data_IF_903258473007
#
_entry.id   IF_903258473007
#
_cell.length_a   1.000
_cell.length_b   1.000
_cell.length_c   1.000
_cell.angle_alpha   90.00
_cell.angle_beta   90.00
_cell.angle_gamma   90.00
#
_symmetry.space_group_name_H-M   'P 1'
#
loop_
_entity.id
_entity.type
_entity.pdbx_description
1 polymer ?
#
# COMPACT_ATOMS: atom_id res chain seq x y z
N UNK A 1 -36.60 10.03 49.14
CA UNK A 1 -36.96 11.09 48.33
C UNK A 1 -36.04 11.81 47.39
N UNK A 2 -36.18 12.18 46.60
CA UNK A 2 -35.35 12.75 45.35
C UNK A 2 -34.44 12.37 44.78
N UNK A 3 -34.71 11.59 43.75
CA UNK A 3 -33.84 11.50 42.30
C UNK A 3 -34.58 12.18 41.19
N UNK A 4 -34.71 13.47 41.20
CA UNK A 4 -34.75 14.09 40.26
C UNK A 4 -33.91 15.34 39.22
N UNK A 5 -32.86 15.07 38.59
CA UNK A 5 -32.59 16.52 37.79
C UNK A 5 -31.76 16.16 36.77
N UNK A 6 -31.45 14.75 36.12
CA UNK A 6 -30.86 14.74 34.79
C UNK A 6 -31.15 14.49 33.45
N UNK A 7 -32.30 14.28 33.62
CA UNK A 7 -33.64 14.37 32.52
C UNK A 7 -34.13 15.04 31.43
N UNK A 8 -33.72 16.68 31.74
CA UNK A 8 -34.30 17.74 30.96
C UNK A 8 -33.06 18.05 30.06
N UNK A 9 -32.05 18.13 30.38
CA UNK A 9 -30.77 17.86 29.56
C UNK A 9 -30.68 17.12 27.89
N UNK A 10 -30.84 16.26 28.52
CA UNK A 10 -31.15 15.22 27.41
C UNK A 10 -31.95 14.87 26.28
N UNK A 11 -32.99 15.65 26.37
CA UNK A 11 -34.35 15.97 26.05
C UNK A 11 -33.99 16.69 24.99
N UNK A 12 -33.69 18.05 25.80
CA UNK A 12 -33.39 19.02 24.97
C UNK A 12 -32.19 19.33 23.94
N UNK A 13 -31.25 18.36 24.53
CA UNK A 13 -30.16 17.60 23.30
C UNK A 13 -30.76 17.44 22.20
N UNK A 14 -31.69 16.23 22.32
CA UNK A 14 -31.95 15.50 21.03
C UNK A 14 -33.21 15.83 20.25
N UNK A 15 -34.01 17.36 21.48
CA UNK A 15 -35.23 18.10 20.19
C UNK A 15 -33.85 19.05 19.65
N UNK A 16 -32.78 19.53 19.95
CA UNK A 16 -32.19 20.39 19.13
C UNK A 16 -31.14 19.65 17.77
N UNK A 17 -31.11 18.56 17.78
CA UNK A 17 -30.62 17.56 16.66
C UNK A 17 -31.37 17.12 16.10
N UNK A 18 -32.85 16.88 16.40
CA UNK A 18 -34.07 16.88 15.47
C UNK A 18 -34.19 17.55 14.38
N UNK A 19 -34.21 18.99 15.04
CA UNK A 19 -34.75 20.29 14.58
C UNK A 19 -33.38 20.54 13.33
N UNK A 20 -32.10 20.20 14.22
CA UNK A 20 -31.06 20.78 12.96
C UNK A 20 -31.07 19.22 11.63
N UNK A 21 -31.86 18.52 11.85
CA UNK A 21 -31.95 17.20 10.68
C UNK A 21 -32.83 18.16 9.70
N UNK A 22 -33.72 18.29 10.43
CA UNK A 22 -34.91 18.93 9.62
C UNK A 22 -34.43 20.00 8.34
N UNK A 23 -33.52 20.43 9.35
CA UNK A 23 -33.49 21.93 8.24
C UNK A 23 -31.96 21.81 7.47
N UNK A 24 -31.75 20.59 7.07
CA UNK A 24 -30.34 20.21 6.24
C UNK A 24 -31.46 20.10 5.34
N UNK A 25 -31.19 20.88 3.90
CA UNK A 25 -31.43 20.85 2.29
C UNK A 25 -30.76 19.53 2.15
N UNK A 26 -31.65 18.18 1.38
CA UNK A 26 -31.41 16.63 1.29
C UNK A 26 -30.95 17.16 -0.35
N UNK A 27 -29.48 17.57 -0.67
CA UNK A 27 -29.34 17.98 -2.22
C UNK A 27 -28.85 16.34 -2.89
N UNK A 28 -30.13 16.15 -3.67
CA UNK A 28 -29.83 14.83 -4.33
C UNK A 28 -28.31 14.38 -4.64
N UNK A 29 -27.92 13.35 -4.34
CA UNK A 29 -26.15 13.31 -4.52
C UNK A 29 -25.98 12.79 -6.55
N UNK A 30 -25.50 13.60 -6.62
CA UNK A 30 -25.25 13.29 -8.49
C UNK A 30 -24.02 12.33 -8.73
N UNK A 31 -25.03 10.67 -8.86
CA UNK A 31 -24.28 9.76 -8.95
C UNK A 31 -24.31 9.55 -10.82
N UNK A 32 -25.06 10.28 -11.45
CA UNK A 32 -25.32 10.27 -13.18
C UNK A 32 -24.11 10.99 -13.62
N UNK A 33 -23.51 12.27 -12.56
CA UNK A 33 -22.56 13.03 -13.02
C UNK A 33 -20.91 11.90 -12.86
N UNK A 34 -20.75 11.30 -11.92
CA UNK A 34 -19.66 10.33 -11.30
C UNK A 34 -19.90 9.18 -12.14
N UNK A 35 -21.02 8.63 -12.70
CA UNK A 35 -20.60 7.50 -13.25
C UNK A 35 -20.51 7.98 -15.23
N UNK A 36 -21.21 9.12 -15.43
CA UNK A 36 -20.20 9.92 -16.80
C UNK A 36 -19.15 10.05 -17.24
N UNK A 37 -18.17 11.02 -16.11
CA UNK A 37 -16.84 10.36 -15.59
C UNK A 37 -16.26 9.54 -15.92
N UNK A 38 -16.44 8.19 -14.71
CA UNK A 38 -15.98 6.98 -15.00
C UNK A 38 -15.73 5.88 -16.23
N UNK A 39 -16.66 6.70 -17.57
CA UNK A 39 -17.04 6.00 -18.28
C UNK A 39 -15.83 6.40 -19.83
N UNK A 40 -15.81 8.27 -19.66
CA UNK A 40 -14.96 8.75 -20.18
C UNK A 40 -13.46 7.69 -19.88
N UNK A 41 -12.91 7.71 -18.57
CA UNK A 41 -11.42 7.35 -18.38
C UNK A 41 -11.84 6.07 -18.97
N UNK A 42 -12.16 5.14 -18.83
CA UNK A 42 -12.12 3.81 -19.46
C UNK A 42 -11.91 4.01 -20.95
N UNK A 43 -12.37 4.52 -21.22
CA UNK A 43 -12.31 4.80 -23.29
C UNK A 43 -11.17 5.18 -23.48
N UNK A 44 -10.55 6.16 -22.90
CA UNK A 44 -8.58 7.20 -23.54
C UNK A 44 -7.98 5.47 -22.76
N UNK A 45 -8.16 4.85 -21.52
CA UNK A 45 -7.29 3.87 -21.65
C UNK A 45 -7.01 2.72 -22.32
N UNK A 46 -8.00 2.54 -23.85
CA UNK A 46 -7.83 1.55 -24.28
C UNK A 46 -6.62 1.94 -25.34
N UNK A 47 -7.02 3.25 -25.79
CA UNK A 47 -6.70 3.41 -27.19
C UNK A 47 -4.91 3.75 -26.98
N UNK A 48 -4.30 4.26 -25.51
CA UNK A 48 -2.81 4.12 -25.20
C UNK A 48 -2.13 2.38 -25.60
N UNK A 49 -3.56 1.82 -24.76
CA UNK A 49 -2.85 0.09 -24.49
C UNK A 49 -2.50 -0.44 -25.74
N UNK A 50 -3.45 -0.36 -27.36
CA UNK A 50 -3.51 -0.62 -28.68
C UNK A 50 -1.85 -0.38 -29.39
N UNK A 51 -1.72 0.88 -29.01
CA UNK A 51 -0.50 1.36 -29.16
C UNK A 51 0.92 0.58 -28.85
N UNK A 52 0.68 0.88 -27.47
CA UNK A 52 2.11 0.00 -26.74
C UNK A 52 1.95 -1.33 -26.86
N UNK A 53 0.61 -2.38 -26.85
CA UNK A 53 0.99 -3.96 -27.42
C UNK A 53 1.68 -3.30 -28.87
N UNK A 54 1.18 -2.83 -29.95
CA UNK A 54 1.87 -2.79 -31.17
C UNK A 54 3.25 -3.02 -31.02
N UNK A 55 3.79 -1.69 -30.72
CA UNK A 55 5.42 -1.67 -30.53
C UNK A 55 5.85 -3.26 -29.53
N UNK A 56 5.52 -3.49 -28.16
CA UNK A 56 5.83 -4.63 -28.00
C UNK A 56 5.86 -6.02 -28.44
N UNK A 57 4.99 -6.08 -29.62
CA UNK A 57 5.31 -7.67 -30.50
C UNK A 57 6.23 -7.23 -31.58
N UNK A 58 6.61 -6.22 -32.29
CA UNK A 58 7.48 -6.53 -33.12
C UNK A 58 9.17 -6.09 -32.56
N UNK A 59 9.49 -5.87 -31.62
CA UNK A 59 10.57 -5.98 -31.23
C UNK A 59 11.08 -7.22 -31.02
N UNK A 60 10.20 -8.29 -29.82
CA UNK A 60 11.01 -9.18 -29.77
C UNK A 60 10.88 -10.36 -30.69
N UNK A 61 10.33 -10.10 -31.85
CA UNK A 61 10.35 -11.27 -33.16
C UNK A 61 11.57 -11.45 -33.71
N UNK A 62 12.00 -10.06 -33.91
CA UNK A 62 13.55 -10.35 -34.29
C UNK A 62 14.90 -11.15 -33.79
N UNK A 63 14.51 -10.82 -32.19
CA UNK A 63 15.27 -11.55 -31.73
C UNK A 63 15.50 -12.86 -31.56
N UNK A 64 14.32 -13.23 -31.11
CA UNK A 64 13.63 -15.00 -31.29
C UNK A 64 15.03 -15.54 -32.06
N UNK A 65 14.32 -15.12 -33.53
CA UNK A 65 14.98 -15.67 -34.70
C UNK A 65 16.63 -16.45 -34.40
N UNK A 66 17.53 -16.19 -33.66
CA UNK A 66 18.94 -16.38 -33.27
C UNK A 66 19.59 -17.13 -32.47
N UNK A 67 17.95 -17.28 -31.36
CA UNK A 67 18.40 -18.17 -30.15
C UNK A 67 17.56 -20.10 -30.30
N UNK A 68 17.45 -20.50 -31.31
CA UNK A 68 16.27 -21.80 -31.36
C UNK A 68 17.48 -22.87 -31.76
N UNK A 69 18.75 -22.97 -31.15
CA UNK A 69 19.25 -24.29 -30.81
C UNK A 69 19.44 -24.46 -29.22
N UNK A 70 18.86 -25.29 -28.66
CA UNK A 70 19.12 -25.61 -27.77
C UNK A 70 17.75 -25.40 -26.18
N UNK A 71 17.11 -26.24 -26.48
CA UNK A 71 17.04 -27.74 -25.66
C UNK A 71 16.25 -27.26 -24.54
N UNK A 72 14.81 -27.26 -24.78
CA UNK A 72 14.21 -28.40 -23.13
C UNK A 72 14.08 -28.05 -21.91
N UNK A 73 13.35 -27.67 -21.30
CA UNK A 73 12.43 -28.86 -20.24
C UNK A 73 12.73 -28.71 -18.74
N UNK A 74 11.58 -28.42 -18.52
CA UNK A 74 11.04 -28.76 -17.22
C UNK A 74 10.81 -27.69 -15.80
N UNK A 75 9.29 -27.25 -15.34
CA UNK A 75 9.12 -26.77 -14.69
C UNK A 75 9.16 -28.10 -13.33
N UNK A 76 9.11 -27.55 -12.07
CA UNK A 76 8.24 -27.53 -11.02
C UNK A 76 8.59 -26.09 -10.18
N UNK A 77 7.23 -25.80 -9.82
CA UNK A 77 6.62 -24.76 -8.52
C UNK A 77 7.87 -25.00 -7.30
N UNK A 78 8.40 -24.04 -6.99
CA UNK A 78 9.17 -23.42 -6.00
C UNK A 78 8.83 -22.69 -4.89
N UNK A 79 9.25 -22.89 -3.43
CA UNK A 79 9.09 -22.19 -2.60
C UNK A 79 8.80 -20.91 -1.82
N UNK A 80 8.66 -19.98 -1.63
CA UNK A 80 8.62 -18.45 -1.80
C UNK A 80 9.99 -17.88 -0.77
N UNK A 81 10.90 -18.05 -1.91
CA UNK A 81 12.44 -17.20 -0.98
C UNK A 81 12.24 -16.14 -0.13
N UNK A 82 12.44 -16.08 1.31
CA UNK A 82 12.92 -15.04 2.41
C UNK A 82 13.78 -14.21 1.52
N UNK A 83 13.01 -12.75 0.91
CA UNK A 83 13.55 -11.68 0.72
C UNK A 83 14.17 -11.04 1.15
N UNK A 84 15.53 -11.07 1.43
CA UNK A 84 16.60 -10.12 1.77
C UNK A 84 16.11 -8.55 1.85
N UNK A 85 16.52 -7.61 2.94
CA UNK A 85 15.61 -6.42 3.27
C UNK A 85 16.63 -5.60 2.53
N UNK A 86 16.61 -4.79 1.70
CA UNK A 86 16.98 -3.27 0.60
C UNK A 86 17.19 -3.27 -0.65
N UNK A 87 15.83 -4.30 -1.54
CA UNK A 87 15.78 -4.16 -3.10
C UNK A 87 14.41 -3.44 -3.43
N UNK A 88 14.39 -3.05 -4.21
CA UNK A 88 13.31 -3.30 -5.20
C UNK A 88 12.66 -4.23 -5.85
N UNK A 89 11.29 -5.10 -5.71
CA UNK A 89 10.89 -6.19 -6.35
C UNK A 89 9.63 -6.17 -6.87
N UNK A 90 9.40 -6.37 -8.39
CA UNK A 90 8.45 -6.43 -9.18
C UNK A 90 7.76 -7.49 -8.97
N UNK A 91 6.63 -7.77 -8.15
CA UNK A 91 5.20 -8.78 -7.78
C UNK A 91 4.26 -8.74 -9.21
N UNK A 92 3.91 -10.06 -8.96
CA UNK A 92 2.37 -10.38 -9.61
C UNK A 92 1.70 -9.86 -9.22
N UNK A 93 -0.20 -9.62 -9.59
CA UNK A 93 -0.99 -9.63 -8.51
C UNK A 93 -0.93 -10.50 -7.63
N UNK A 94 -1.86 -10.31 -6.50
CA UNK A 94 -1.77 -11.63 -5.84
C UNK A 94 -0.37 -12.43 -5.44
N UNK A 95 0.53 -12.21 -5.52
CA UNK A 95 1.50 -13.10 -5.13
C UNK A 95 1.98 -12.65 -3.48
N UNK A 96 1.96 -14.29 -2.84
CA UNK A 96 2.10 -13.76 -1.40
C UNK A 96 3.70 -13.47 -1.19
N UNK A 97 4.19 -12.15 -0.42
CA UNK A 97 5.64 -12.07 0.14
C UNK A 97 5.76 -12.61 1.31
N UNK A 98 6.58 -13.40 1.81
CA UNK A 98 6.79 -13.47 3.43
C UNK A 98 7.73 -12.80 4.03
N UNK A 99 7.94 -11.89 5.02
CA UNK A 99 8.84 -11.05 5.22
C UNK A 99 9.36 -11.75 6.97
N UNK A 100 8.40 -12.64 7.45
CA UNK A 100 8.83 -13.12 8.41
C UNK A 100 7.68 -14.38 8.53
N UNK A 101 8.36 -15.08 9.75
CA UNK A 101 7.68 -16.66 9.50
C UNK A 101 5.58 -16.10 10.09
N UNK A 102 5.20 -16.68 9.37
CA UNK A 102 3.96 -16.82 9.70
C UNK A 102 2.91 -15.37 8.90
N UNK A 103 3.86 -14.31 8.84
CA UNK A 103 3.22 -13.40 8.06
C UNK A 103 3.67 -13.26 6.50
N UNK A 104 2.41 -12.39 6.00
CA UNK A 104 2.40 -12.34 4.61
C UNK A 104 1.84 -11.29 3.98
N UNK A 105 2.27 -10.29 2.92
CA UNK A 105 2.52 -9.43 2.44
C UNK A 105 1.79 -9.57 0.47
N UNK A 106 0.95 -9.50 -0.12
CA UNK A 106 0.81 -9.59 -1.12
C UNK A 106 -0.10 -8.25 -1.49
N UNK A 107 -0.07 -8.02 -2.98
CA UNK A 107 -0.46 -6.33 -3.47
C UNK A 107 -0.88 -7.29 -4.63
N UNK A 108 -2.70 -6.07 -4.85
CA UNK A 108 -3.60 -6.56 -6.21
C UNK A 108 -3.79 -5.37 -6.69
N UNK A 109 -4.54 -5.27 -7.74
CA UNK A 109 -5.02 -3.82 -8.53
C UNK A 109 -5.84 -3.37 -7.43
N UNK A 110 -6.55 -3.87 -6.65
CA UNK A 110 -7.21 -3.09 -5.45
C UNK A 110 -6.75 -2.46 -4.45
N UNK A 111 -5.81 -3.34 -3.87
CA UNK A 111 -4.93 -2.28 -2.78
C UNK A 111 -3.11 -3.32 -2.64
N UNK A 112 -3.11 -3.40 -1.25
CA UNK A 112 -1.76 -3.37 -0.53
C UNK A 112 -2.94 -4.39 0.74
N UNK A 113 -1.94 -5.76 0.66
CA UNK A 113 -3.16 -6.77 2.02
C UNK A 113 -2.19 -7.15 2.83
N UNK A 114 -1.91 -7.69 3.68
CA UNK A 114 -1.41 -8.07 4.84
C UNK A 114 -1.90 -9.16 5.56
N UNK A 115 -1.39 -10.45 6.06
CA UNK A 115 -2.26 -11.13 7.05
C UNK A 115 -2.34 -10.67 8.29
N UNK A 116 -2.84 -11.79 9.15
CA UNK A 116 -2.76 -11.32 10.84
C UNK A 116 -2.39 -12.96 11.46
N UNK A 117 -1.57 -13.02 12.12
CA UNK A 117 -1.17 -13.95 12.83
C UNK A 117 -2.51 -14.68 13.59
N UNK A 118 -3.30 -13.97 13.98
CA UNK A 118 -4.47 -14.47 14.94
C UNK A 118 -5.82 -14.96 14.11
N UNK A 119 -5.83 -14.81 12.14
CA UNK A 119 -7.02 -14.67 11.93
C UNK A 119 -7.45 -13.43 11.21
N UNK A 120 -7.69 -13.36 9.96
CA UNK A 120 -8.29 -12.13 9.54
C UNK A 120 -6.73 -11.47 8.61
N UNK A 121 -7.50 -10.85 7.85
CA UNK A 121 -6.75 -9.91 6.83
C UNK A 121 -6.71 -8.56 7.21
N UNK A 122 -5.69 -7.84 7.31
CA UNK A 122 -6.03 -6.37 6.32
C UNK A 122 -5.78 -5.43 5.15
N UNK A 123 -7.02 -4.89 4.57
CA UNK A 123 -6.51 -4.35 3.29
C UNK A 123 -6.29 -2.73 3.38
N UNK A 124 -4.87 -2.44 2.70
CA UNK A 124 -5.38 -0.88 2.15
C UNK A 124 -5.82 -0.72 0.83
N UNK A 125 -6.84 -0.11 0.37
CA UNK A 125 -7.39 0.02 -0.72
C UNK A 125 -6.88 1.39 -1.71
N UNK A 126 -6.64 1.10 -2.68
CA UNK A 126 -5.84 2.31 -3.19
C UNK A 126 -7.11 3.01 -3.96
N UNK A 127 -8.07 3.21 -3.90
CA UNK A 127 -9.58 4.01 -4.34
C UNK A 127 -9.13 5.18 -3.85
N UNK A 128 -8.76 6.38 -4.45
CA UNK A 128 -8.85 7.36 -4.10
C UNK A 128 -7.54 8.02 -3.98
N UNK A 129 -6.28 7.81 -4.58
CA UNK A 129 -4.83 7.83 -4.27
C UNK A 129 -4.51 8.77 -5.29
N UNK A 130 -5.08 9.13 -6.20
CA UNK A 130 -4.43 9.96 -7.55
C UNK A 130 -3.79 11.68 -7.68
N UNK A 131 -4.52 12.27 -6.18
CA UNK A 131 -4.00 13.31 -6.26
C UNK A 131 -3.66 14.08 -4.84
N UNK A 132 -3.46 13.06 -3.70
CA UNK A 132 -2.60 13.83 -2.56
C UNK A 132 -1.32 13.88 -2.55
N UNK A 133 -0.49 14.38 -1.70
CA UNK A 133 0.76 14.92 -1.66
C UNK A 133 1.81 13.46 -1.51
N UNK A 134 2.74 13.37 -1.77
CA UNK A 134 3.48 11.87 -1.68
C UNK A 134 3.65 11.82 -0.28
N UNK A 135 3.06 10.69 0.07
CA UNK A 135 3.32 9.82 1.10
C UNK A 135 3.35 8.58 1.45
N UNK A 136 3.80 8.31 2.55
CA UNK A 136 4.12 7.05 3.22
C UNK A 136 3.85 6.49 4.55
N UNK A 137 3.44 5.56 4.53
CA UNK A 137 2.78 4.74 6.17
C UNK A 137 3.66 4.22 6.82
N UNK A 138 3.40 3.80 8.17
CA UNK A 138 4.39 2.77 8.97
C UNK A 138 2.82 2.20 9.69
N UNK A 139 2.95 0.88 9.73
CA UNK A 139 2.72 -0.24 9.97
C UNK A 139 3.78 -0.79 10.87
N UNK A 140 3.69 -1.36 12.50
CA UNK A 140 4.50 -1.80 13.27
C UNK A 140 3.84 -3.07 13.71
N UNK A 141 4.30 -4.61 13.77
CA UNK A 141 4.13 -5.48 14.35
C UNK A 141 4.82 -6.33 14.74
N UNK A 142 5.19 -6.50 15.93
CA UNK A 142 6.11 -7.41 17.17
C UNK A 142 5.18 -8.72 17.09
N UNK A 143 5.94 -9.69 16.09
CA UNK A 143 5.80 -11.29 15.69
C UNK A 143 6.71 -12.15 16.84
N UNK A 144 5.87 -12.79 17.25
CA UNK A 144 6.65 -13.88 18.67
C UNK A 144 7.65 -13.05 19.23
N UNK A 145 8.81 -13.82 19.86
CA UNK A 145 9.32 -12.86 20.75
C UNK A 145 10.25 -12.41 20.46
N UNK A 146 10.75 -12.06 19.14
CA UNK A 146 11.82 -11.17 18.93
C UNK A 146 11.76 -10.85 17.10
N UNK A 147 10.56 -11.13 16.31
CA UNK A 147 10.31 -10.60 15.51
C UNK A 147 9.70 -9.16 15.56
N UNK A 148 10.27 -8.08 14.80
CA UNK A 148 9.55 -6.70 14.33
C UNK A 148 9.39 -6.67 12.78
N UNK A 149 8.37 -6.92 12.44
CA UNK A 149 7.94 -6.46 11.15
C UNK A 149 7.55 -5.05 10.93
N UNK A 150 8.14 -4.05 10.02
CA UNK A 150 8.00 -2.56 9.69
C UNK A 150 7.07 -2.97 8.54
N UNK A 151 6.36 -2.31 8.01
CA UNK A 151 5.75 -2.32 6.98
C UNK A 151 4.97 -0.77 6.45
N UNK A 152 4.70 -0.40 5.10
CA UNK A 152 3.91 0.32 4.61
C UNK A 152 3.77 0.49 2.98
N UNK A 153 2.77 1.75 2.90
CA UNK A 153 2.45 2.02 1.67
C UNK A 153 2.92 3.55 1.26
N UNK A 154 3.61 3.29 0.14
CA UNK A 154 4.13 4.87 -0.53
C UNK A 154 3.27 5.03 -1.55
N UNK A 155 3.07 6.35 -1.54
CA UNK A 155 1.93 6.90 -2.68
C UNK A 155 2.50 8.03 -3.29
N UNK A 156 2.34 8.56 -4.46
CA UNK A 156 2.29 9.65 -5.15
C UNK A 156 4.14 10.10 -5.36
N UNK A 157 4.32 11.11 -5.69
CA UNK A 157 5.72 11.45 -6.28
C UNK A 157 6.94 10.85 -7.15
N UNK A 158 6.62 9.75 -7.63
CA UNK A 158 7.17 8.46 -8.36
C UNK A 158 7.30 7.40 -7.76
N UNK A 159 7.86 6.14 -8.59
CA UNK A 159 8.07 5.12 -7.98
C UNK A 159 9.60 5.43 -7.13
N UNK A 160 9.11 4.31 -5.68
CA UNK A 160 10.01 4.43 -4.57
C UNK A 160 11.24 3.39 -5.48
N UNK A 161 12.63 3.94 -5.32
CA UNK A 161 13.93 3.20 -5.47
C UNK A 161 14.44 2.22 -4.10
N UNK A 162 14.20 3.23 -3.22
CA UNK A 162 15.06 3.24 -2.09
C UNK A 162 14.03 3.51 -0.52
N UNK A 163 14.18 3.14 0.41
CA UNK A 163 13.11 3.18 1.26
C UNK A 163 13.79 3.05 2.76
N UNK A 164 14.15 3.69 3.46
CA UNK A 164 15.03 4.03 4.62
C UNK A 164 14.04 4.16 5.67
N UNK A 165 14.54 2.97 6.78
CA UNK A 165 13.93 2.70 8.15
C UNK A 165 14.40 3.57 9.09
N UNK A 166 14.32 4.75 10.18
CA UNK A 166 15.56 5.14 11.14
C UNK A 166 14.47 4.95 12.35
N UNK A 167 15.52 3.91 13.13
CA UNK A 167 15.30 4.00 14.79
C UNK A 167 16.78 4.59 15.69
N UNK A 168 16.25 4.65 16.79
CA UNK A 168 16.94 4.81 17.35
C UNK A 168 18.30 3.95 17.76
N UNK A 169 18.02 2.74 17.66
CA UNK A 169 18.74 1.31 17.89
C UNK A 169 19.71 1.12 16.25
N UNK A 170 19.35 1.94 15.15
CA UNK A 170 20.20 1.57 13.90
C UNK A 170 19.23 2.44 12.99
N UNK A 171 19.87 2.20 11.71
CA UNK A 171 19.25 2.31 10.35
C UNK A 171 19.19 1.49 9.50
N UNK A 172 18.48 0.96 8.87
CA UNK A 172 17.54 -0.26 8.05
C UNK A 172 17.05 0.41 6.81
N UNK A 173 17.81 -0.60 5.31
CA UNK A 173 17.23 -0.45 4.09
C UNK A 173 15.68 -1.08 3.99
N UNK A 174 14.46 -1.33 3.64
CA UNK A 174 13.89 -1.35 3.60
C UNK A 174 13.80 -2.20 1.91
N UNK A 175 13.00 -3.37 1.93
CA UNK A 175 12.17 -4.09 0.59
C UNK A 175 11.35 -3.32 0.05
N UNK A 176 11.19 -3.10 -1.53
CA UNK A 176 10.16 -2.24 -1.93
C UNK A 176 9.30 -2.95 -2.81
N UNK A 177 8.53 -3.33 -2.67
CA UNK A 177 7.27 -4.40 -3.42
C UNK A 177 6.52 -2.96 -4.29
N UNK A 178 6.79 -3.66 -5.77
CA UNK A 178 5.77 -3.07 -6.83
C UNK A 178 5.22 -3.75 -7.47
N UNK A 179 4.22 -3.38 -7.82
CA UNK A 179 3.31 -4.23 -9.25
C UNK A 179 3.62 -4.21 -10.29
N UNK A 180 3.69 -5.04 -10.94
CA UNK A 180 3.75 -4.55 -12.89
C UNK A 180 3.01 -3.91 -13.09
N UNK A 181 3.68 -3.48 -13.89
CA UNK A 181 2.80 -2.26 -14.78
C UNK A 181 3.23 -0.36 -14.07
N UNK A 182 2.36 0.77 -14.00
CA UNK A 182 2.35 1.72 -13.29
C UNK A 182 1.44 1.99 -12.44
N UNK A 183 1.35 1.61 -11.08
CA UNK A 183 0.19 1.38 -10.51
C UNK A 183 0.38 3.08 -8.99
N UNK A 184 1.56 3.78 -9.63
CA UNK A 184 1.56 4.76 -8.53
C UNK A 184 1.63 4.98 -7.48
N UNK A 185 1.70 3.48 -7.29
CA UNK A 185 2.30 3.59 -5.40
C UNK A 185 2.83 2.10 -5.12
N UNK A 186 3.75 1.52 -4.13
CA UNK A 186 4.43 0.66 -3.50
C UNK A 186 3.94 0.44 -2.53
N UNK A 187 4.81 -0.94 -1.72
CA UNK A 187 4.74 -1.40 -0.51
C UNK A 187 6.29 -1.38 -0.35
N UNK A 188 6.04 -1.11 0.99
CA UNK A 188 7.50 -1.34 1.77
C UNK A 188 7.76 -1.97 3.15
N UNK A 189 9.10 -3.07 3.04
CA UNK A 189 8.70 -3.96 4.44
C UNK A 189 10.33 -3.87 4.95
N UNK A 190 10.57 -3.94 6.26
CA UNK A 190 11.90 -4.52 6.75
C UNK A 190 11.49 -5.42 7.92
N UNK A 191 12.62 -6.02 8.35
CA UNK A 191 12.53 -6.63 9.56
C UNK A 191 13.64 -6.49 10.33
N UNK A 192 13.64 -5.24 10.84
CA UNK A 192 15.36 -5.15 11.92
C UNK A 192 14.76 -5.72 13.27
N UNK A 193 15.64 -5.55 14.25
CA UNK A 193 15.64 -6.39 15.31
C UNK A 193 14.89 -5.68 16.24
N UNK A 194 14.28 -6.28 16.54
CA UNK A 194 13.48 -5.71 17.98
C UNK A 194 14.28 -5.05 18.91
N UNK A 195 14.50 -3.66 19.24
CA UNK A 195 14.90 -3.14 20.31
C UNK A 195 14.77 -3.75 22.03
N UNK A 196 15.61 -3.35 22.64
CA UNK A 196 15.30 -3.36 24.29
C UNK A 196 14.34 -2.82 24.39
N UNK A 197 14.54 -1.52 24.52
CA UNK A 197 13.73 -0.92 24.76
C UNK A 197 12.36 0.13 23.89
N UNK A 198 11.59 -0.86 24.04
CA UNK A 198 9.96 -0.22 23.33
C UNK A 198 9.18 1.32 22.94
N UNK A 199 10.01 1.74 23.82
CA UNK A 199 9.47 2.69 23.43
C UNK A 199 9.88 3.58 22.36
N UNK A 200 11.54 3.21 21.94
CA UNK A 200 12.27 3.67 20.67
C UNK A 200 11.19 3.41 19.68
N UNK A 201 10.46 2.37 19.80
CA UNK A 201 9.76 2.47 18.62
C UNK A 201 9.00 3.47 17.94
N UNK A 202 8.55 4.09 18.65
CA UNK A 202 8.06 5.71 19.24
C UNK A 202 8.48 6.92 17.99
N UNK A 203 10.14 6.40 18.16
CA UNK A 203 10.47 7.75 17.46
C UNK A 203 11.33 7.17 15.89
N UNK A 204 10.49 5.78 15.65
CA UNK A 204 10.84 5.48 14.29
C UNK A 204 10.35 6.34 12.82
N UNK A 205 11.41 6.47 11.94
CA UNK A 205 11.17 7.62 10.64
C UNK A 205 11.33 6.42 9.93
N UNK A 206 10.61 6.88 8.54
CA UNK A 206 10.70 6.76 7.39
C UNK A 206 10.99 7.20 6.29
N UNK A 207 11.82 6.87 5.44
CA UNK A 207 12.19 8.12 4.27
C UNK A 207 11.95 7.28 2.69
N UNK A 208 11.58 7.90 1.48
CA UNK A 208 11.26 7.23 0.51
C UNK A 208 12.05 8.19 -0.51
N UNK A 209 13.21 7.32 -1.22
CA UNK A 209 14.01 8.23 -1.96
C UNK A 209 13.61 7.58 -3.41
N UNK A 210 13.89 8.65 -4.27
CA UNK A 210 13.44 7.79 -5.76
C UNK A 210 14.87 7.56 -6.51
N UNK A 211 15.58 7.46 -7.58
CA UNK A 211 16.55 6.68 -8.29
C UNK A 211 17.43 7.71 -8.01
N UNK A 212 17.28 9.02 -8.12
CA UNK A 212 18.31 10.01 -8.07
C UNK A 212 18.34 10.48 -6.71
N UNK A 213 18.01 9.94 -5.72
CA UNK A 213 18.19 10.01 -4.25
C UNK A 213 17.55 11.11 -3.36
N UNK A 214 16.92 11.74 -4.67
CA UNK A 214 15.90 12.77 -3.72
C UNK A 214 14.89 12.10 -3.10
N UNK A 215 14.14 13.15 -2.04
CA UNK A 215 12.91 12.57 -1.26
C UNK A 215 12.09 12.87 -1.76
N UNK A 216 11.66 11.63 -1.61
CA UNK A 216 10.27 11.52 -2.34
C UNK A 216 8.80 11.58 -1.15
N UNK A 217 8.98 11.13 -0.14
CA UNK A 217 8.21 11.18 1.19
C UNK A 217 8.57 10.86 2.65
N UNK A 218 8.12 11.48 3.60
CA UNK A 218 8.97 11.31 4.82
C UNK A 218 7.68 10.91 5.70
N UNK A 219 7.64 9.65 6.73
CA UNK A 219 6.66 9.46 7.62
C UNK A 219 7.85 9.07 8.78
N UNK A 220 6.86 7.76 9.91
CA UNK A 220 6.73 7.78 11.21
C UNK A 220 5.99 7.64 12.30
N UNK A 221 6.58 6.91 13.33
CA UNK A 221 5.25 7.31 14.48
C UNK A 221 5.34 8.56 15.11
N UNK A 222 4.08 9.52 15.08
CA UNK A 222 3.89 10.68 16.05
C UNK A 222 4.09 11.65 14.81
N UNK A 223 3.90 11.57 13.43
CA UNK A 223 3.65 13.16 12.21
C UNK A 223 2.32 12.70 11.34
#
# INVERSE_FOLDING_TARGET
MRHRQTQPLEDELGEAFAAARDEAPRTPVPLAAIEREGRARRRRRRITVLLACCLLVLVPLGYAGRRLTGASGGEPSAPGRSVAAGTVRVVAAGEHVRPLSGQELWLTKDGAHWSSPQGGGESLPVSGLSAAPPTVTLRLEVTGRSGLLLSGVHRGGGPAARVEVRMPSGRTTATVLTLAGDPGWDVWYATPRLPADKQELLRTRVTVYDAGGEVLARGGVGR
#
